data_IF_625630240754
#
_entry.id   IF_625630240754
#
_cell.length_a   1.000
_cell.length_b   1.000
_cell.length_c   1.000
_cell.angle_alpha   90.00
_cell.angle_beta   90.00
_cell.angle_gamma   90.00
#
_symmetry.space_group_name_H-M   'P 1'
#
loop_
_entity.id
_entity.type
_entity.pdbx_description
1 polymer ?
#
# COMPACT_ATOMS: atom_id res chain seq x y z
N UNK A 1 -4.88 7.23 5.68
CA UNK A 1 -5.56 7.49 7.02
C UNK A 1 -4.44 8.22 8.28
N UNK A 2 -3.49 7.31 8.76
CA UNK A 2 -3.33 7.69 10.30
C UNK A 2 -2.15 8.73 10.49
N UNK A 3 -1.51 8.87 9.14
CA UNK A 3 -0.02 10.00 8.97
C UNK A 3 -0.89 11.36 8.64
N UNK A 4 -2.04 11.30 7.55
CA UNK A 4 -2.50 12.81 7.23
C UNK A 4 -3.67 13.38 8.05
N UNK A 5 -4.64 11.97 8.46
CA UNK A 5 -5.99 12.53 9.30
C UNK A 5 -5.78 12.73 11.00
N UNK A 6 -5.19 11.63 11.21
CA UNK A 6 -4.99 11.62 12.19
C UNK A 6 -3.59 12.24 13.33
N UNK A 7 -2.13 12.41 12.61
CA UNK A 7 -1.35 13.04 12.90
C UNK A 7 -1.32 14.18 12.39
N UNK A 8 -1.33 14.36 10.51
CA UNK A 8 -1.09 15.70 10.64
C UNK A 8 0.18 15.53 9.73
N UNK A 9 0.68 15.08 9.84
CA UNK A 9 2.27 14.17 9.88
C UNK A 9 3.06 14.26 8.34
N UNK A 10 3.67 15.09 8.17
CA UNK A 10 4.92 15.26 6.93
C UNK A 10 5.24 13.70 6.38
N UNK A 11 5.31 14.03 5.49
CA UNK A 11 5.70 12.42 4.67
C UNK A 11 7.50 11.99 4.57
N UNK A 12 8.00 11.84 5.93
CA UNK A 12 9.11 11.74 5.78
C UNK A 12 9.61 10.73 6.65
N UNK A 13 10.77 10.21 6.63
CA UNK A 13 11.34 8.66 6.73
C UNK A 13 11.15 9.09 8.53
N UNK A 14 11.09 8.33 9.41
CA UNK A 14 10.58 8.31 10.92
C UNK A 14 9.52 8.70 11.62
N UNK A 15 8.55 9.72 10.68
CA UNK A 15 7.67 9.92 10.90
C UNK A 15 6.50 9.35 11.76
N UNK A 16 5.68 10.32 12.77
CA UNK A 16 4.91 9.13 13.67
C UNK A 16 3.86 8.00 12.92
N UNK A 17 3.29 8.46 11.89
CA UNK A 17 2.84 7.20 11.07
C UNK A 17 3.03 5.51 11.47
N UNK A 18 4.34 5.63 11.46
CA UNK A 18 5.06 4.60 11.39
C UNK A 18 4.90 3.63 12.55
N UNK A 19 5.02 4.24 13.94
CA UNK A 19 4.53 3.76 15.37
C UNK A 19 3.63 3.41 15.43
N UNK A 20 2.16 4.21 14.98
CA UNK A 20 1.21 3.95 15.14
C UNK A 20 0.20 2.80 14.43
N UNK A 21 0.99 3.19 12.98
CA UNK A 21 0.75 1.84 12.20
C UNK A 21 1.10 0.50 13.11
N UNK A 22 2.39 0.28 13.17
CA UNK A 22 3.26 -0.95 14.23
C UNK A 22 2.20 -1.42 14.92
N UNK A 23 1.53 -0.19 15.95
CA UNK A 23 0.58 -0.14 17.64
C UNK A 23 -0.63 -1.22 17.00
N UNK A 24 -1.22 -0.62 15.73
CA UNK A 24 -2.39 -0.58 15.55
C UNK A 24 -2.42 -2.20 14.60
N UNK A 25 -1.42 -2.49 13.67
CA UNK A 25 -1.18 -3.78 13.33
C UNK A 25 -0.74 -5.16 14.35
N UNK A 26 -0.02 -4.70 15.26
CA UNK A 26 0.53 -5.43 16.17
C UNK A 26 -1.14 -6.37 16.90
N UNK A 27 -1.90 -4.84 17.15
CA UNK A 27 -3.42 -5.57 17.89
C UNK A 27 -4.00 -6.36 16.94
N UNK A 28 -3.68 -6.25 15.34
CA UNK A 28 -5.04 -6.59 14.56
C UNK A 28 -4.52 -8.10 14.56
N UNK A 29 -3.23 -8.44 13.96
CA UNK A 29 -3.11 -9.98 14.53
C UNK A 29 -3.33 -10.61 15.47
N UNK A 30 -3.28 -10.37 16.63
CA UNK A 30 -4.19 -10.57 17.37
C UNK A 30 -5.92 -10.80 17.77
N UNK A 31 -6.37 -9.93 17.21
CA UNK A 31 -7.88 -9.32 17.04
C UNK A 31 -8.72 -9.93 15.60
N UNK A 32 -8.06 -10.05 14.68
CA UNK A 32 -8.85 -10.18 13.28
C UNK A 32 -8.22 -10.99 12.41
N UNK A 33 -8.99 -11.73 11.92
CA UNK A 33 -8.72 -12.73 10.48
C UNK A 33 -8.03 -12.29 9.83
N UNK A 34 -8.51 -11.15 8.95
CA UNK A 34 -7.63 -10.63 8.03
C UNK A 34 -7.51 -8.88 8.49
N UNK A 35 -6.09 -8.56 7.81
CA UNK A 35 -5.76 -7.19 8.03
C UNK A 35 -5.61 -6.71 6.41
N UNK A 36 -5.63 -5.64 6.11
CA UNK A 36 -5.13 -5.19 4.61
C UNK A 36 -4.42 -3.70 5.12
N UNK A 37 -3.26 -3.67 4.31
CA UNK A 37 -2.91 -2.35 4.76
C UNK A 37 -2.38 -2.01 3.42
N UNK A 38 -3.24 -0.82 3.56
CA UNK A 38 -3.22 0.34 2.02
C UNK A 38 -2.76 1.38 1.88
N UNK A 39 -2.48 1.93 1.07
CA UNK A 39 -1.79 3.09 0.57
C UNK A 39 -0.26 3.67 -0.40
N UNK A 40 -0.29 4.48 -0.67
CA UNK A 40 1.07 5.02 -1.09
C UNK A 40 2.14 4.79 0.33
N UNK A 41 2.23 3.63 0.11
CA UNK A 41 3.31 3.22 1.05
C UNK A 41 5.01 3.42 0.76
N UNK A 42 5.27 4.48 0.18
CA UNK A 42 6.65 4.72 0.28
C UNK A 42 8.01 3.84 0.15
N UNK A 43 8.82 3.32 0.07
CA UNK A 43 9.86 2.19 0.40
C UNK A 43 10.69 3.25 1.40
N UNK A 44 11.09 4.36 1.00
CA UNK A 44 12.12 5.72 1.57
C UNK A 44 11.80 5.91 2.86
N UNK A 45 10.28 5.73 3.29
CA UNK A 45 9.40 6.15 4.15
C UNK A 45 9.02 5.25 4.96
N UNK A 46 8.69 4.14 4.42
CA UNK A 46 7.59 2.72 5.47
C UNK A 46 8.59 1.42 4.96
N UNK A 47 9.16 0.94 4.01
CA UNK A 47 9.90 0.07 3.50
C UNK A 47 10.61 -0.70 4.59
N UNK A 48 11.05 -0.15 5.97
CA UNK A 48 11.69 -0.35 6.77
C UNK A 48 10.59 -1.11 7.84
N UNK A 49 9.66 -0.75 7.94
CA UNK A 49 8.74 -0.88 8.76
C UNK A 49 8.09 -2.53 8.10
N UNK A 50 7.66 -2.43 6.62
CA UNK A 50 7.01 -3.70 5.81
C UNK A 50 7.71 -4.51 5.97
N UNK A 51 9.37 -4.59 5.63
CA UNK A 51 10.29 -5.38 5.78
C UNK A 51 10.32 -6.25 6.62
N UNK A 52 10.52 -5.58 8.12
CA UNK A 52 10.09 -5.90 9.60
C UNK A 52 9.01 -6.84 9.62
N UNK A 53 7.56 -6.85 9.00
CA UNK A 53 6.33 -7.18 9.39
C UNK A 53 6.55 -8.68 8.34
N UNK A 54 7.27 -7.97 7.08
CA UNK A 54 7.00 -9.76 6.39
C UNK A 54 7.83 -10.70 6.76
N UNK A 55 9.15 -10.18 7.55
CA UNK A 55 9.95 -11.35 8.48
C UNK A 55 9.49 -11.62 9.25
N UNK A 56 8.83 -11.15 10.35
CA UNK A 56 7.65 -11.40 11.23
C UNK A 56 6.44 -12.61 10.81
N UNK A 57 5.95 -11.67 10.17
CA UNK A 57 4.51 -12.82 9.25
C UNK A 57 5.23 -13.83 8.39
N UNK A 58 6.37 -14.13 8.40
CA UNK A 58 6.74 -14.96 7.43
C UNK A 58 5.83 -15.17 6.02
N UNK A 59 4.99 -16.44 5.93
CA UNK A 59 4.15 -17.14 5.07
C UNK A 59 3.04 -16.18 4.88
N UNK A 60 2.52 -15.20 6.64
CA UNK A 60 1.72 -14.78 6.64
C UNK A 60 0.95 -13.39 5.51
N UNK A 61 1.97 -12.40 5.42
CA UNK A 61 1.53 -11.86 4.77
C UNK A 61 1.94 -11.70 3.45
N UNK A 62 0.97 -11.24 2.28
CA UNK A 62 0.71 -11.37 1.49
C UNK A 62 1.04 -9.59 0.41
N UNK A 63 1.88 -9.54 -0.45
CA UNK A 63 2.41 -8.39 -0.83
C UNK A 63 2.08 -7.76 -2.54
N UNK A 64 1.41 -6.96 -2.73
CA UNK A 64 0.83 -6.94 -4.05
C UNK A 64 1.27 -4.97 -4.38
N UNK A 65 1.92 -4.67 -5.50
CA UNK A 65 2.70 -3.65 -5.85
C UNK A 65 1.41 -3.42 -7.08
N UNK A 66 1.04 -2.09 -7.33
CA UNK A 66 0.33 -1.53 -8.61
C UNK A 66 1.14 -0.95 -9.25
N UNK A 67 1.33 -1.32 -10.07
CA UNK A 67 2.24 -1.08 -11.32
C UNK A 67 1.37 -0.40 -12.24
N UNK A 68 1.32 1.08 -12.36
CA UNK A 68 -0.04 1.45 -13.18
C UNK A 68 0.52 2.58 -14.13
N UNK A 69 0.80 3.02 -14.89
CA UNK A 69 1.33 4.43 -15.68
C UNK A 69 0.40 5.54 -14.48
N UNK A 70 1.41 6.48 -14.77
CA UNK A 70 1.02 7.41 -14.12
C UNK A 70 -0.27 8.53 -14.70
N UNK A 71 -0.57 8.24 -15.89
CA UNK A 71 -1.64 8.17 -16.97
C UNK A 71 -2.93 7.42 -16.36
N UNK A 72 -3.22 6.74 -15.93
CA UNK A 72 -3.86 5.52 -15.29
C UNK A 72 -4.41 6.00 -13.96
N UNK A 73 -3.53 6.96 -13.04
CA UNK A 73 -3.47 7.85 -12.16
C UNK A 73 -3.93 9.02 -11.95
N UNK A 74 -3.92 9.80 -13.19
CA UNK A 74 -4.40 10.83 -13.31
C UNK A 74 -6.34 11.04 -14.71
N UNK A 75 -6.32 9.79 -14.60
CA UNK A 75 -7.73 10.20 -15.70
C UNK A 75 -8.50 9.46 -14.26
N UNK A 76 -7.91 8.59 -13.61
CA UNK A 76 -8.95 7.97 -11.90
C UNK A 76 -8.96 9.06 -11.14
N UNK A 77 -8.22 10.59 -11.22
CA UNK A 77 -8.31 11.12 -10.77
C UNK A 77 -9.53 12.26 -11.04
N UNK A 78 -9.50 12.68 -12.18
CA UNK A 78 -10.38 12.79 -13.35
C UNK A 78 -11.60 13.01 -12.84
N UNK A 79 -12.04 11.61 -12.23
CA UNK A 79 -13.92 10.91 -12.22
C UNK A 79 -13.86 11.75 -10.72
N UNK A 80 -12.80 12.21 -9.71
CA UNK A 80 -13.29 11.82 -8.33
C UNK A 80 -14.31 13.63 -8.15
N UNK A 81 -15.25 13.91 -7.03
CA UNK A 81 -15.60 15.12 -7.30
C UNK A 81 -15.18 15.86 -6.88
N UNK A 82 -13.94 16.26 -6.40
CA UNK A 82 -12.64 16.96 -6.22
C UNK A 82 -11.71 16.57 -7.06
N UNK A 83 -11.23 16.81 -8.14
CA UNK A 83 -9.94 16.32 -8.28
C UNK A 83 -8.39 17.25 -7.85
N UNK A 84 -7.49 16.31 -7.82
CA UNK A 84 -6.13 16.78 -7.15
C UNK A 84 -5.39 17.74 -8.88
N UNK A 85 -5.31 18.27 -8.27
CA UNK A 85 -4.49 19.40 -9.56
C UNK A 85 -2.91 18.27 -9.62
N UNK A 86 -2.85 18.25 -11.40
CA UNK A 86 -2.12 17.41 -11.57
C UNK A 86 -0.41 17.41 -10.88
N UNK A 87 0.28 18.91 -11.12
CA UNK A 87 1.00 18.95 -10.42
C UNK A 87 1.20 18.44 -9.05
N UNK A 88 0.18 18.14 -8.17
CA UNK A 88 0.53 17.70 -6.95
C UNK A 88 0.29 16.23 -7.00
N UNK A 89 -0.16 15.35 -7.94
CA UNK A 89 -0.48 14.00 -8.02
C UNK A 89 1.67 13.92 -8.41
N UNK A 90 1.85 14.46 -9.85
CA UNK A 90 3.03 14.09 -10.16
C UNK A 90 4.33 14.51 -8.63
N UNK A 91 4.11 15.37 -8.11
CA UNK A 91 4.87 15.51 -6.88
C UNK A 91 4.79 14.13 -6.16
N UNK A 92 3.28 13.50 -5.80
CA UNK A 92 3.47 12.20 -5.17
C UNK A 92 3.71 10.98 -5.88
N UNK A 93 3.46 11.30 -7.30
CA UNK A 93 3.78 9.93 -7.94
C UNK A 93 4.71 9.59 -7.68
N UNK A 94 5.38 8.44 -7.74
CA UNK A 94 6.92 7.57 -8.01
C UNK A 94 6.61 5.74 -8.32
N UNK A 95 7.23 5.95 -9.42
CA UNK A 95 8.15 4.32 -10.67
C UNK A 95 8.70 3.85 -9.74
N UNK A 96 8.32 2.62 -9.89
CA UNK A 96 9.24 1.66 -9.61
C UNK A 96 9.58 1.39 -7.94
N UNK A 97 8.92 1.55 -7.38
CA UNK A 97 8.87 1.49 -5.88
C UNK A 97 8.34 0.22 -5.37
N UNK A 98 9.38 -0.86 -5.88
CA UNK A 98 9.10 -2.00 -5.44
C UNK A 98 9.68 -2.19 -4.02
N UNK A 99 8.76 -3.28 -3.32
CA UNK A 99 9.73 -3.66 -1.93
C UNK A 99 10.57 -5.07 -2.47
N UNK A 100 10.57 -5.65 -3.27
CA UNK A 100 11.06 -6.57 -3.82
C UNK A 100 10.87 -8.10 -3.44
N UNK A 101 9.91 -8.07 -2.80
CA UNK A 101 8.71 -9.76 -1.83
C UNK A 101 7.25 -9.19 -2.64
N UNK A 102 7.12 -8.69 -3.88
CA UNK A 102 5.67 -8.74 -4.09
C UNK A 102 5.37 -10.27 -4.25
N UNK A 103 4.26 -10.73 -3.95
CA UNK A 103 3.65 -11.89 -4.32
C UNK A 103 3.17 -11.62 -6.11
N UNK A 104 2.11 -10.10 -5.90
CA UNK A 104 2.08 -10.00 -7.35
C UNK A 104 2.03 -8.59 -7.64
N UNK A 105 2.77 -8.42 -9.43
CA UNK A 105 2.64 -7.33 -9.45
C UNK A 105 1.61 -6.67 -10.64
N UNK A 106 0.25 -5.74 -10.22
CA UNK A 106 -0.59 -5.95 -11.09
C UNK A 106 -0.31 -4.68 -11.65
N UNK A 107 -0.46 -4.48 -13.50
CA UNK A 107 -0.11 -3.59 -14.48
C UNK A 107 -1.85 -3.11 -14.82
N UNK A 108 -2.22 -2.19 -15.76
CA UNK A 108 -3.14 -1.97 -16.28
C UNK A 108 -3.76 -3.03 -16.97
N UNK A 109 -3.37 -4.35 -17.50
CA UNK A 109 -3.95 -5.51 -18.16
C UNK A 109 -4.82 -6.28 -17.06
N UNK A 110 -4.19 -6.48 -15.96
CA UNK A 110 -4.74 -7.07 -15.43
C UNK A 110 -6.24 -6.38 -14.98
N UNK A 111 -7.04 -6.98 -14.60
CA UNK A 111 -8.72 -6.65 -14.77
C UNK A 111 -8.85 -6.90 -12.64
N UNK A 112 -9.71 -6.30 -12.84
CA UNK A 112 -10.13 -6.14 -11.07
C UNK A 112 -10.52 -7.72 -10.80
N UNK A 113 -11.13 -8.59 -11.76
CA UNK A 113 -11.57 -9.73 -10.91
C UNK A 113 -10.44 -11.00 -11.37
N UNK A 114 -10.00 -10.84 -11.95
CA UNK A 114 -8.23 -11.48 -11.87
C UNK A 114 -7.49 -10.80 -10.52
N UNK A 115 -6.97 -9.63 -10.17
CA UNK A 115 -6.63 -9.51 -9.50
C UNK A 115 -7.32 -9.35 -8.25
N UNK A 116 -8.53 -9.87 -7.74
CA UNK A 116 -9.35 -10.22 -6.71
C UNK A 116 -9.48 -12.00 -6.50
N UNK A 117 -9.19 -12.50 -7.74
CA UNK A 117 -8.93 -14.12 -7.90
C UNK A 117 -7.98 -14.48 -7.35
N UNK A 118 -6.93 -13.59 -7.91
CA UNK A 118 -5.19 -14.20 -7.28
C UNK A 118 -5.68 -14.01 -5.93
N UNK A 119 -5.68 -12.63 -5.64
CA UNK A 119 -5.77 -12.14 -4.20
C UNK A 119 -6.40 -13.53 -3.07
N UNK A 120 -7.59 -13.79 -3.23
CA UNK A 120 -8.15 -14.79 -2.84
C UNK A 120 -7.69 -15.88 -2.73
N UNK A 121 -7.21 -16.66 -3.50
CA UNK A 121 -6.01 -17.63 -4.01
C UNK A 121 -4.93 -17.78 -3.55
N UNK A 122 -3.97 -16.47 -3.37
CA UNK A 122 -3.16 -16.44 -2.54
C UNK A 122 -3.38 -16.62 -0.85
N UNK A 123 -4.56 -16.39 0.07
CA UNK A 123 -5.06 -16.25 1.20
C UNK A 123 -5.83 -17.75 1.24
N UNK A 124 -5.81 -18.62 0.51
CA UNK A 124 -6.33 -19.92 0.99
C UNK A 124 -5.72 -20.93 0.68
N UNK A 125 -4.37 -20.40 0.02
CA UNK A 125 -3.43 -22.11 -0.03
C UNK A 125 -2.49 -21.88 1.56
N UNK A 126 -2.74 -21.58 2.25
CA UNK A 126 -2.40 -21.82 3.77
C UNK A 126 -3.56 -22.26 4.56
#
# INVERSE_FOLDING_TARGET
MFRKQILTEPDHTGNKSIDLMRTNIAWAQANVHYLIIEGILKQSVYGGMLTALHEEASTRMHTYYFDLPFAVALARNQTKAAPFPEAWLRRWWLEADELGFEDAIFTPDVDFAHQQAQIIADLTQK
#
